data_IF_435844209595
#
_entry.id   IF_435844209595
#
_cell.length_a   1.000
_cell.length_b   1.000
_cell.length_c   1.000
_cell.angle_alpha   90.00
_cell.angle_beta   90.00
_cell.angle_gamma   90.00
#
_symmetry.space_group_name_H-M   'P 1'
#
loop_
_entity.id
_entity.type
_entity.pdbx_description
1 polymer ?
#
# COMPACT_ATOMS: atom_id res chain seq x y z
N UNK A 1 -25.71 35.88 57.68
CA UNK A 1 -26.41 36.61 56.66
C UNK A 1 -26.69 35.78 55.17
N UNK A 2 -28.05 35.66 55.70
CA UNK A 2 -28.02 34.94 53.86
C UNK A 2 -28.03 35.70 52.89
N UNK A 3 -27.89 35.53 51.63
CA UNK A 3 -27.84 36.10 50.22
C UNK A 3 -27.42 34.55 49.48
N UNK A 4 -28.73 33.45 49.13
CA UNK A 4 -29.66 34.40 48.03
C UNK A 4 -29.10 33.85 46.41
N UNK A 5 -30.06 32.42 46.37
CA UNK A 5 -29.19 31.85 45.25
C UNK A 5 -30.56 32.38 44.39
N UNK A 6 -30.76 32.98 43.17
CA UNK A 6 -31.58 33.36 42.35
C UNK A 6 -31.69 32.05 40.85
N UNK A 7 -32.13 31.24 41.04
CA UNK A 7 -32.33 30.15 40.37
C UNK A 7 -32.54 30.89 38.76
N UNK A 8 -31.88 31.19 37.64
CA UNK A 8 -32.45 31.35 36.39
C UNK A 8 -33.18 30.33 35.54
N UNK A 9 -34.00 30.02 35.55
CA UNK A 9 -34.88 28.92 35.23
C UNK A 9 -35.51 30.03 33.59
N UNK A 10 -34.67 30.07 32.70
CA UNK A 10 -34.95 30.59 31.51
C UNK A 10 -34.02 29.96 30.64
N UNK A 11 -35.31 29.33 29.60
CA UNK A 11 -34.37 28.57 28.50
C UNK A 11 -35.01 26.81 28.07
N UNK A 12 -36.30 26.98 28.11
CA UNK A 12 -36.70 25.61 27.16
C UNK A 12 -37.92 25.78 26.51
N UNK A 13 -38.66 26.78 26.10
CA UNK A 13 -39.40 27.29 25.67
C UNK A 13 -39.09 27.52 24.22
N UNK A 14 -37.90 28.28 23.31
CA UNK A 14 -37.29 28.44 22.33
C UNK A 14 -37.24 26.92 21.94
N UNK A 15 -36.52 26.15 22.04
CA UNK A 15 -35.69 24.65 21.59
C UNK A 15 -37.34 24.19 20.93
N UNK A 16 -38.47 23.55 21.30
CA UNK A 16 -39.11 22.60 20.79
C UNK A 16 -40.00 23.84 19.38
N UNK A 17 -40.01 25.02 19.43
CA UNK A 17 -40.66 24.93 18.55
C UNK A 17 -39.31 25.59 16.78
N UNK A 18 -38.41 25.36 17.15
CA UNK A 18 -37.11 25.50 16.08
C UNK A 18 -37.18 24.35 15.80
N UNK A 19 -37.21 23.18 16.64
CA UNK A 19 -37.42 21.79 16.09
C UNK A 19 -38.23 21.21 15.18
N UNK A 20 -39.31 21.91 15.76
CA UNK A 20 -40.80 21.65 15.23
C UNK A 20 -41.06 22.36 13.92
N UNK A 21 -40.34 23.76 13.39
CA UNK A 21 -40.37 24.21 12.56
C UNK A 21 -39.68 24.03 10.88
N UNK A 22 -38.45 23.42 11.67
CA UNK A 22 -37.35 22.75 11.06
C UNK A 22 -37.89 21.20 10.23
N UNK A 23 -38.77 20.49 11.45
CA UNK A 23 -39.26 19.33 10.55
C UNK A 23 -40.19 19.34 9.42
N UNK A 24 -40.91 20.42 9.91
CA UNK A 24 -41.87 20.89 8.88
C UNK A 24 -41.48 21.29 7.67
N UNK A 25 -40.34 21.92 7.47
CA UNK A 25 -39.80 22.76 6.40
C UNK A 25 -38.93 21.54 5.13
N UNK A 26 -38.24 20.64 6.26
CA UNK A 26 -37.99 19.08 5.64
C UNK A 26 -38.85 18.54 4.89
N UNK A 27 -40.20 18.13 5.62
CA UNK A 27 -41.37 17.74 4.71
C UNK A 27 -41.89 18.69 3.62
N UNK A 28 -41.94 19.78 3.62
CA UNK A 28 -41.74 20.67 2.46
C UNK A 28 -41.71 20.47 1.24
N UNK A 29 -39.89 20.29 1.88
CA UNK A 29 -38.96 20.12 0.30
C UNK A 29 -39.44 18.78 -0.41
N UNK A 30 -39.75 17.70 0.87
CA UNK A 30 -39.96 16.58 -0.10
C UNK A 30 -41.73 16.50 -1.04
N UNK A 31 -42.01 17.43 -0.63
CA UNK A 31 -43.41 17.33 -1.50
C UNK A 31 -42.88 18.34 -2.91
N UNK A 32 -42.23 19.15 -3.22
CA UNK A 32 -41.86 20.16 -3.76
C UNK A 32 -41.00 20.11 -4.89
N UNK A 33 -40.26 19.21 -4.91
CA UNK A 33 -39.09 18.58 -5.55
C UNK A 33 -40.07 17.30 -6.50
N UNK A 34 -41.26 17.26 -6.65
CA UNK A 34 -41.95 15.72 -7.45
C UNK A 34 -42.60 16.59 -8.32
N UNK A 35 -42.89 17.85 -8.01
CA UNK A 35 -43.94 18.67 -9.34
C UNK A 35 -43.00 19.37 -10.58
N UNK A 36 -41.67 19.61 -10.23
CA UNK A 36 -41.40 20.66 -11.65
C UNK A 36 -40.25 19.80 -12.00
N UNK A 37 -40.13 18.20 -12.83
CA UNK A 37 -40.02 18.21 -13.72
C UNK A 37 -39.91 18.88 -15.07
N UNK A 38 -39.48 19.45 -15.65
CA UNK A 38 -40.12 20.33 -16.98
C UNK A 38 -39.61 18.73 -18.31
N UNK A 39 -40.40 18.25 -19.01
CA UNK A 39 -40.60 17.50 -19.96
C UNK A 39 -39.44 17.43 -20.78
N UNK A 40 -38.56 16.91 -20.88
CA UNK A 40 -37.44 16.86 -22.27
C UNK A 40 -38.10 17.62 -23.31
N UNK A 41 -37.25 17.39 -24.25
CA UNK A 41 -37.92 18.04 -25.86
C UNK A 41 -38.14 16.80 -26.42
N UNK A 42 -39.12 16.63 -26.83
CA UNK A 42 -39.19 15.81 -27.93
C UNK A 42 -38.63 15.37 -29.21
N UNK A 43 -37.70 14.22 -29.38
CA UNK A 43 -36.79 13.75 -29.89
C UNK A 43 -37.69 13.62 -31.01
N UNK A 44 -37.48 14.00 -32.39
CA UNK A 44 -38.16 13.47 -33.64
C UNK A 44 -37.38 12.41 -34.15
N UNK A 45 -38.36 11.60 -34.68
CA UNK A 45 -37.53 10.26 -35.62
C UNK A 45 -37.33 10.79 -37.07
N UNK A 46 -36.11 10.69 -36.80
CA UNK A 46 -35.15 10.73 -37.82
C UNK A 46 -35.31 9.30 -38.98
N UNK A 47 -35.85 9.72 -39.91
CA UNK A 47 -36.18 8.82 -41.33
C UNK A 47 -35.79 8.22 -41.62
N UNK A 48 -35.61 6.68 -41.85
CA UNK A 48 -34.61 5.47 -42.67
C UNK A 48 -34.29 6.15 -44.00
N UNK A 49 -33.13 6.36 -44.13
CA UNK A 49 -32.65 6.27 -45.32
C UNK A 49 -32.10 4.88 -45.62
N UNK A 50 -32.34 4.17 -46.56
CA UNK A 50 -32.67 2.72 -46.90
C UNK A 50 -32.18 2.95 -48.19
N UNK A 51 -31.44 2.28 -48.76
CA UNK A 51 -30.88 1.83 -49.91
C UNK A 51 -29.72 3.03 -51.15
N UNK A 52 -28.97 1.88 -51.51
CA UNK A 52 -28.39 1.65 -52.66
C UNK A 52 -27.20 2.25 -52.82
N UNK A 53 -26.26 1.41 -52.92
CA UNK A 53 -25.49 0.93 -54.31
C UNK A 53 -24.45 -0.29 -54.33
N UNK A 54 -24.89 -1.07 -54.54
CA UNK A 54 -24.53 -2.19 -55.31
C UNK A 54 -23.74 -1.86 -56.09
N UNK A 55 -22.45 -2.62 -56.77
CA UNK A 55 -21.33 -3.26 -57.56
C UNK A 55 -20.83 -2.24 -58.51
N UNK A 56 -19.46 -1.87 -58.60
CA UNK A 56 -18.62 -2.25 -59.40
C UNK A 56 -17.32 -3.23 -58.91
N UNK A 57 -16.98 -4.40 -59.74
CA UNK A 57 -16.21 -5.32 -60.62
C UNK A 57 -14.82 -4.73 -60.85
N UNK A 58 -14.02 -5.84 -60.32
CA UNK A 58 -12.65 -6.53 -60.96
C UNK A 58 -11.94 -5.48 -62.01
N UNK A 59 -10.68 -5.18 -61.81
CA UNK A 59 -10.13 -5.35 -62.84
C UNK A 59 -8.82 -6.14 -62.58
N UNK A 60 -7.70 -6.76 -63.09
CA UNK A 60 -6.16 -7.11 -62.97
C UNK A 60 -5.69 -6.24 -63.54
N UNK A 61 -4.62 -6.02 -62.88
CA UNK A 61 -3.26 -5.74 -63.70
C UNK A 61 -2.18 -5.92 -63.16
N UNK A 62 -0.98 -6.64 -63.36
CA UNK A 62 0.40 -6.78 -62.99
C UNK A 62 0.71 -5.12 -63.31
N UNK A 63 2.04 -5.04 -61.97
CA UNK A 63 2.62 -4.29 -62.41
C UNK A 63 4.04 -3.76 -61.11
N UNK A 64 4.75 -4.80 -61.04
CA UNK A 64 5.54 -4.17 -59.86
C UNK A 64 6.69 -3.09 -59.90
N UNK A 65 6.88 -2.02 -58.82
CA UNK A 65 7.90 -1.63 -58.45
C UNK A 65 7.85 -1.23 -56.79
N UNK A 66 8.90 -1.58 -56.70
CA UNK A 66 9.55 -1.56 -55.21
C UNK A 66 9.80 -0.32 -55.17
N UNK A 67 8.98 0.39 -53.54
CA UNK A 67 9.33 1.86 -53.11
C UNK A 67 9.19 1.19 -51.75
N UNK A 68 10.45 1.01 -50.92
CA UNK A 68 10.43 1.21 -49.59
C UNK A 68 9.59 2.08 -48.86
N UNK A 69 8.70 2.30 -47.98
CA UNK A 69 8.30 3.26 -47.07
C UNK A 69 8.29 2.58 -45.48
N UNK A 70 9.09 2.65 -45.26
CA UNK A 70 9.06 2.30 -43.68
C UNK A 70 7.54 3.29 -42.83
N UNK A 71 6.43 2.46 -42.74
CA UNK A 71 5.83 2.68 -41.52
C UNK A 71 6.72 2.23 -40.34
N UNK A 72 6.96 3.22 -39.71
CA UNK A 72 6.81 2.96 -37.99
C UNK A 72 5.12 2.97 -37.32
N UNK A 73 4.57 1.70 -37.37
CA UNK A 73 3.64 1.26 -36.52
C UNK A 73 4.39 1.26 -34.99
N UNK A 74 4.24 2.58 -34.38
CA UNK A 74 4.08 3.05 -32.93
C UNK A 74 2.83 1.52 -32.56
N UNK A 75 3.09 0.57 -32.40
CA UNK A 75 1.78 0.04 -31.77
C UNK A 75 2.44 0.05 -30.40
N UNK A 76 1.70 0.71 -29.70
CA UNK A 76 1.56 1.10 -28.17
C UNK A 76 0.34 -0.08 -27.71
N UNK A 77 1.90 -0.91 -27.37
CA UNK A 77 1.38 -2.18 -26.59
C UNK A 77 0.84 -1.92 -25.22
N UNK A 78 -0.30 -1.99 -25.16
CA UNK A 78 -0.93 -2.11 -23.77
C UNK A 78 -0.53 -3.08 -22.82
N UNK A 79 0.70 -2.48 -22.50
CA UNK A 79 1.08 -4.00 -21.65
C UNK A 79 0.26 -4.44 -20.50
N UNK A 80 -0.67 -4.55 -20.22
CA UNK A 80 -1.66 -5.70 -19.42
C UNK A 80 -0.26 -6.34 -18.56
N UNK A 81 -0.01 -5.67 -17.27
CA UNK A 81 0.94 -5.76 -16.12
C UNK A 81 0.78 -7.74 -15.84
N UNK A 82 1.54 -8.54 -15.58
CA UNK A 82 1.76 -9.39 -15.56
C UNK A 82 1.18 -9.80 -14.13
N UNK A 83 0.02 -11.12 -13.92
CA UNK A 83 -0.45 -11.25 -12.75
C UNK A 83 0.59 -11.38 -11.53
N UNK A 84 1.45 -12.38 -12.27
CA UNK A 84 2.25 -12.26 -10.82
C UNK A 84 3.43 -11.37 -10.40
N UNK A 85 3.33 -10.53 -11.04
CA UNK A 85 3.99 -9.44 -11.02
C UNK A 85 3.10 -8.46 -10.29
N UNK A 86 1.78 -8.48 -10.22
CA UNK A 86 0.89 -7.81 -9.27
C UNK A 86 1.07 -8.67 -8.04
N UNK A 87 1.07 -9.33 -8.14
CA UNK A 87 1.11 -10.60 -7.08
C UNK A 87 2.49 -10.02 -5.72
N UNK A 88 3.46 -10.33 -7.10
CA UNK A 88 4.92 -9.83 -5.88
C UNK A 88 4.84 -8.90 -5.53
N UNK A 89 4.55 -7.78 -6.43
CA UNK A 89 4.53 -6.59 -5.41
C UNK A 89 3.82 -6.14 -4.33
N UNK A 90 2.72 -6.43 -4.77
CA UNK A 90 1.54 -6.86 -3.22
C UNK A 90 2.14 -7.37 -1.77
N UNK A 91 2.71 -8.51 -2.82
CA UNK A 91 2.83 -9.26 -0.89
C UNK A 91 4.26 -9.23 -0.65
N UNK A 92 5.31 -9.47 -1.80
CA UNK A 92 6.79 -10.00 -1.63
C UNK A 92 7.49 -8.03 -1.26
N UNK A 93 7.73 -7.31 -2.33
CA UNK A 93 8.04 -6.39 -2.37
C UNK A 93 7.61 -5.02 -1.05
N UNK A 94 7.03 -5.46 -0.22
CA UNK A 94 6.84 -4.90 0.89
C UNK A 94 7.74 -5.04 1.98
N UNK A 95 8.79 -6.02 2.05
CA UNK A 95 10.01 -6.63 2.94
C UNK A 95 10.96 -6.71 1.92
N UNK A 96 10.73 -7.19 0.55
CA UNK A 96 11.88 -7.62 -0.67
C UNK A 96 11.99 -6.52 -1.46
N UNK A 97 12.00 -5.01 -0.90
CA UNK A 97 11.75 -3.84 -1.61
C UNK A 97 12.79 -3.85 -2.76
N UNK A 98 12.83 -3.72 -4.52
CA UNK A 98 13.47 -3.78 -5.44
C UNK A 98 14.34 -2.48 -5.17
N UNK A 99 13.67 -1.22 -4.79
CA UNK A 99 14.45 0.26 -4.67
C UNK A 99 14.90 0.80 -3.43
N UNK A 100 14.37 0.25 -2.04
CA UNK A 100 15.39 0.25 -1.11
C UNK A 100 16.80 0.37 -0.66
N UNK A 101 17.20 1.74 -0.66
CA UNK A 101 18.52 1.68 -0.45
C UNK A 101 19.52 1.32 0.75
N UNK A 102 18.81 2.18 1.87
CA UNK A 102 18.71 1.80 3.29
C UNK A 102 17.19 1.05 3.79
N UNK A 103 17.81 0.71 5.29
CA UNK A 103 16.74 0.67 5.88
C UNK A 103 16.11 -1.19 5.62
N UNK A 104 16.75 -1.73 4.74
CA UNK A 104 16.43 -3.16 4.13
C UNK A 104 16.10 -3.89 5.17
N UNK A 105 14.95 -4.78 4.96
CA UNK A 105 14.40 -5.62 6.18
C UNK A 105 14.45 -6.95 6.32
N UNK A 106 14.51 -6.97 4.29
CA UNK A 106 14.86 -8.29 3.79
C UNK A 106 15.77 -8.40 2.46
N UNK A 107 16.23 -9.42 1.56
CA UNK A 107 17.31 -8.76 0.35
C UNK A 107 15.95 -8.80 -0.36
N UNK A 108 16.71 -7.37 -1.17
CA UNK A 108 15.74 -7.01 -2.21
C UNK A 108 15.35 -8.70 -3.49
N UNK A 109 14.13 -8.65 -3.67
CA UNK A 109 13.55 -9.74 -4.75
C UNK A 109 15.14 -10.58 -5.76
N UNK A 110 15.54 -9.25 -6.64
CA UNK A 110 16.57 -9.24 -7.47
C UNK A 110 17.33 -10.33 -7.43
N UNK A 111 17.84 -10.34 -5.54
CA UNK A 111 18.75 -10.66 -5.19
C UNK A 111 18.77 -12.55 -4.73
N UNK A 112 17.16 -12.31 -4.21
CA UNK A 112 16.20 -13.63 -3.76
C UNK A 112 16.71 -14.94 -5.36
N UNK A 113 16.39 -13.92 -5.89
CA UNK A 113 16.28 -14.65 -7.53
C UNK A 113 17.44 -15.41 -8.26
N UNK A 114 18.69 -14.44 -7.86
CA UNK A 114 19.54 -14.81 -8.32
C UNK A 114 20.51 -16.15 -7.41
N UNK A 115 20.48 -16.25 -6.13
CA UNK A 115 20.99 -17.56 -5.01
C UNK A 115 19.92 -18.35 -5.16
N UNK A 116 18.78 -18.14 -5.94
CA UNK A 116 17.57 -19.24 -6.06
C UNK A 116 17.73 -20.10 -7.43
N UNK A 117 17.90 -19.39 -8.21
CA UNK A 117 18.13 -19.71 -9.83
C UNK A 117 19.61 -19.78 -10.26
N UNK A 118 20.29 -20.80 -10.59
CA UNK A 118 21.37 -20.83 -10.85
C UNK A 118 21.46 -21.93 -12.48
N UNK A 119 22.40 -22.02 -12.71
CA UNK A 119 22.88 -22.53 -14.16
C UNK A 119 22.63 -23.86 -14.03
N UNK A 120 21.33 -24.47 -15.03
CA UNK A 120 20.20 -25.57 -14.97
C UNK A 120 19.41 -25.56 -13.93
N UNK A 121 18.98 -24.93 -12.90
CA UNK A 121 17.96 -25.02 -12.38
C UNK A 121 16.67 -24.81 -13.24
N UNK A 122 15.72 -26.10 -13.16
CA UNK A 122 14.51 -26.00 -13.61
C UNK A 122 13.15 -24.55 -13.16
N UNK A 123 12.46 -24.14 -13.72
CA UNK A 123 11.33 -23.49 -13.12
C UNK A 123 10.90 -24.55 -11.88
N UNK A 124 10.11 -25.87 -12.03
CA UNK A 124 9.77 -26.24 -11.36
C UNK A 124 10.73 -26.60 -9.80
N UNK A 125 12.02 -26.81 -10.16
CA UNK A 125 12.45 -27.14 -8.63
C UNK A 125 12.79 -25.34 -8.25
N UNK A 126 13.11 -24.52 -8.81
CA UNK A 126 12.28 -23.19 -8.26
C UNK A 126 11.83 -22.94 -7.57
N UNK A 127 10.40 -23.34 -8.31
CA UNK A 127 8.99 -22.91 -7.75
C UNK A 127 9.19 -23.85 -6.51
N UNK A 128 9.03 -25.20 -6.33
CA UNK A 128 9.11 -26.20 -4.87
C UNK A 128 10.23 -25.54 -3.82
N UNK A 129 11.08 -25.41 -4.33
CA UNK A 129 11.92 -24.31 -3.40
C UNK A 129 11.59 -23.82 -2.76
N UNK A 130 11.17 -22.52 -3.80
CA UNK A 130 10.32 -21.25 -3.37
C UNK A 130 9.51 -21.08 -2.41
N UNK A 131 8.16 -21.85 -2.69
CA UNK A 131 7.00 -22.31 -1.99
C UNK A 131 7.43 -22.70 -0.62
N UNK A 132 8.18 -23.58 -0.71
CA UNK A 132 8.61 -24.78 0.56
C UNK A 132 9.25 -24.08 1.24
N UNK A 133 10.08 -22.94 0.90
CA UNK A 133 10.93 -21.76 2.16
C UNK A 133 9.66 -20.40 2.51
N UNK A 134 8.95 -20.14 1.76
CA UNK A 134 7.86 -19.55 1.86
C UNK A 134 7.10 -19.52 2.64
N UNK A 135 6.34 -20.93 2.65
CA UNK A 135 5.39 -21.61 3.68
C UNK A 135 5.88 -22.22 4.83
N UNK A 136 7.09 -22.49 5.05
CA UNK A 136 8.34 -22.84 6.29
C UNK A 136 9.47 -22.82 6.25
N UNK A 137 9.64 -21.43 6.53
CA UNK A 137 10.87 -20.93 6.76
C UNK A 137 11.94 -21.43 7.31
N UNK A 138 12.96 -22.43 7.00
CA UNK A 138 13.90 -22.88 7.79
C UNK A 138 15.54 -22.28 7.80
N UNK A 139 16.26 -22.02 8.36
CA UNK A 139 17.47 -22.04 8.32
C UNK A 139 18.42 -23.45 7.16
N UNK A 140 17.59 -24.27 7.30
CA UNK A 140 18.29 -25.69 6.31
C UNK A 140 17.53 -25.39 4.76
N UNK A 141 16.31 -24.91 4.80
CA UNK A 141 16.05 -24.76 3.62
C UNK A 141 16.76 -23.55 2.92
N UNK A 142 17.15 -22.42 3.56
CA UNK A 142 17.54 -20.96 3.59
C UNK A 142 18.83 -21.20 2.37
N UNK A 143 18.34 -21.02 1.33
CA UNK A 143 19.59 -20.68 -0.09
C UNK A 143 20.61 -19.49 0.20
N UNK A 144 20.32 -18.45 1.08
CA UNK A 144 20.68 -17.26 1.86
C UNK A 144 21.32 -16.99 3.27
N UNK A 145 22.24 -17.70 3.45
CA UNK A 145 22.82 -17.88 4.74
C UNK A 145 23.16 -16.45 5.03
N UNK A 146 23.86 -15.51 4.46
CA UNK A 146 23.89 -14.40 4.70
C UNK A 146 23.11 -13.29 4.79
N UNK A 147 21.94 -13.52 4.01
CA UNK A 147 20.62 -12.92 4.68
C UNK A 147 20.04 -13.22 6.18
N UNK A 148 20.11 -14.60 6.32
CA UNK A 148 19.70 -14.51 7.50
C UNK A 148 20.25 -14.08 8.77
N UNK A 149 22.09 -14.34 8.44
CA UNK A 149 22.82 -13.02 9.37
C UNK A 149 22.33 -11.91 9.44
N UNK A 150 22.36 -11.20 8.31
CA UNK A 150 21.65 -9.82 8.40
C UNK A 150 20.34 -9.29 9.07
N UNK A 151 19.17 -10.24 8.69
CA UNK A 151 18.24 -9.68 8.41
C UNK A 151 16.71 -10.57 9.48
N UNK A 152 17.84 -12.15 9.83
CA UNK A 152 16.89 -13.26 10.61
C UNK A 152 16.31 -14.12 9.83
N UNK A 153 15.65 -14.81 10.16
CA UNK A 153 15.10 -15.97 9.18
C UNK A 153 13.36 -15.24 8.85
N UNK A 154 13.17 -15.54 7.56
CA UNK A 154 11.79 -14.81 7.01
C UNK A 154 10.88 -15.95 8.20
N UNK A 155 9.88 -14.75 8.20
CA UNK A 155 8.64 -15.26 9.19
C UNK A 155 7.79 -16.19 8.18
N UNK A 156 7.31 -17.15 8.51
CA UNK A 156 6.43 -18.30 7.66
C UNK A 156 4.75 -17.05 7.20
N UNK A 157 4.84 -17.21 6.01
CA UNK A 157 3.78 -16.81 4.98
C UNK A 157 2.60 -17.51 4.79
N UNK A 158 1.50 -17.10 5.14
CA UNK A 158 0.07 -18.22 4.83
C UNK A 158 -0.55 -17.84 3.85
N UNK A 159 0.13 -17.24 2.10
CA UNK A 159 -0.56 -16.91 1.42
C UNK A 159 -1.12 -18.47 0.84
N UNK A 160 -1.97 -18.73 -0.25
CA UNK A 160 -2.78 -19.68 -1.37
C UNK A 160 -1.08 -20.24 -1.98
N UNK A 161 -1.50 -21.21 -2.32
CA UNK A 161 -0.43 -22.25 -3.02
C UNK A 161 -0.13 -21.31 -4.33
N UNK A 162 -2.04 -20.84 -4.84
CA UNK A 162 -1.73 -20.46 -6.65
C UNK A 162 -1.54 -19.14 -6.61
N UNK A 163 -1.43 -18.59 -5.01
CA UNK A 163 -0.99 -17.19 -5.21
C UNK A 163 0.89 -17.23 -5.37
N UNK A 164 1.22 -18.42 -4.80
CA UNK A 164 2.88 -18.57 -4.67
C UNK A 164 3.18 -19.20 -6.05
N UNK A 165 2.27 -19.67 -6.74
CA UNK A 165 2.89 -20.72 -8.07
C UNK A 165 2.94 -18.82 -9.34
N UNK A 166 1.86 -18.34 -9.32
CA UNK A 166 1.87 -17.20 -10.28
C UNK A 166 3.38 -16.17 -9.98
N UNK A 167 3.52 -15.87 -8.46
CA UNK A 167 4.52 -15.18 -8.10
C UNK A 167 6.38 -15.88 -8.76
N UNK A 168 6.08 -17.18 -8.00
CA UNK A 168 7.25 -18.15 -8.76
C UNK A 168 7.28 -18.12 -10.73
N UNK A 169 6.60 -18.27 -10.78
CA UNK A 169 6.47 -18.31 -12.43
C UNK A 169 6.87 -16.70 -13.14
N UNK A 170 6.63 -15.83 -12.19
CA UNK A 170 6.95 -14.14 -12.73
C UNK A 170 8.75 -13.97 -12.69
N UNK A 171 8.86 -14.80 -11.00
CA UNK A 171 10.50 -14.30 -10.74
C UNK A 171 11.17 -15.00 -11.74
N UNK A 172 10.53 -16.69 -11.84
CA UNK A 172 11.48 -17.30 -12.92
C UNK A 172 11.70 -16.80 -13.96
N UNK A 173 10.67 -16.51 -15.05
CA UNK A 173 10.60 -16.28 -16.28
C UNK A 173 11.15 -14.72 -16.63
N UNK A 174 10.50 -13.63 -15.93
CA UNK A 174 10.73 -12.03 -16.37
C UNK A 174 11.80 -11.71 -15.90
N UNK A 175 12.44 -10.73 -15.92
CA UNK A 175 13.54 -9.71 -15.24
C UNK A 175 12.51 -8.75 -14.09
N UNK A 176 12.87 -9.23 -12.72
CA UNK A 176 12.73 -8.16 -12.02
C UNK A 176 13.85 -7.27 -11.59
N UNK A 177 12.62 -6.07 -11.47
CA UNK A 177 13.81 -4.97 -10.91
C UNK A 177 14.44 -5.19 -9.78
N UNK A 178 15.55 -4.80 -9.69
CA UNK A 178 16.88 -4.66 -8.80
C UNK A 178 17.31 -3.33 -8.87
N UNK A 179 17.63 -3.11 -7.16
CA UNK A 179 19.02 -1.97 -6.51
C UNK A 179 19.66 -2.01 -8.19
N UNK A 180 20.07 -0.55 -7.46
CA UNK A 180 20.85 -0.01 -8.62
C UNK A 180 22.15 -0.05 -8.25
N UNK A 181 22.31 -0.95 -7.44
CA UNK A 181 23.97 -1.21 -6.98
C UNK A 181 24.07 -2.86 -7.68
N UNK A 182 22.58 -3.42 -8.11
CA UNK A 182 23.01 -4.85 -8.46
C UNK A 182 24.02 -5.11 -9.37
N UNK A 183 24.77 -4.47 -10.39
CA UNK A 183 25.69 -5.09 -11.14
C UNK A 183 26.84 -5.04 -10.52
N UNK A 184 27.32 -3.94 -9.53
CA UNK A 184 28.53 -4.28 -7.95
C UNK A 184 28.46 -5.27 -7.46
N UNK A 185 26.90 -5.72 -7.00
CA UNK A 185 26.79 -7.07 -6.19
C UNK A 185 27.17 -8.27 -6.61
N UNK A 186 26.55 -8.60 -8.14
CA UNK A 186 27.34 -9.38 -8.43
C UNK A 186 28.70 -9.86 -9.02
N UNK A 187 29.62 -8.30 -8.43
CA UNK A 187 31.01 -8.35 -9.21
C UNK A 187 31.24 -8.90 -7.86
N UNK A 188 31.47 -8.01 -6.70
CA UNK A 188 31.71 -8.40 -5.21
C UNK A 188 31.28 -10.12 -4.63
N UNK A 189 30.30 -10.90 -4.87
CA UNK A 189 30.28 -11.69 -4.53
C UNK A 189 30.93 -13.12 -4.85
N UNK A 190 31.92 -12.98 -5.82
CA UNK A 190 33.59 -13.35 -6.27
C UNK A 190 34.61 -12.97 -5.73
N UNK A 191 34.46 -12.07 -4.73
CA UNK A 191 35.75 -11.73 -3.39
C UNK A 191 35.53 -10.89 -2.56
N UNK A 192 35.57 -10.89 -1.97
CA UNK A 192 35.06 -10.60 -0.38
C UNK A 192 36.19 -8.86 -0.32
N UNK A 193 35.65 -7.83 -0.25
CA UNK A 193 36.46 -6.84 0.35
C UNK A 193 35.76 -5.90 0.19
N UNK A 194 35.20 -4.94 1.52
CA UNK A 194 34.60 -3.81 1.51
C UNK A 194 35.54 -3.16 1.27
N UNK A 195 34.98 -1.91 0.17
CA UNK A 195 35.39 -0.43 -0.55
C UNK A 195 34.16 0.49 0.27
N UNK A 196 34.68 1.23 1.03
CA UNK A 196 34.01 2.80 1.32
C UNK A 196 34.31 3.54 -0.43
N UNK A 197 33.29 4.43 -0.36
CA UNK A 197 33.63 5.37 -1.15
C UNK A 197 32.91 5.57 -2.37
N UNK A 198 31.71 6.05 -2.94
CA UNK A 198 31.37 6.48 -4.17
C UNK A 198 30.37 8.03 -3.54
N UNK A 199 30.24 8.78 -4.53
CA UNK A 199 29.96 10.02 -4.27
C UNK A 199 28.35 10.25 -4.29
N UNK A 200 27.59 10.07 -2.90
CA UNK A 200 26.53 9.85 -2.91
C UNK A 200 25.44 10.93 -3.54
N UNK A 201 25.19 10.42 -4.95
CA UNK A 201 24.00 11.10 -5.47
C UNK A 201 23.15 12.21 -4.56
N UNK A 202 22.80 13.28 -4.32
CA UNK A 202 21.79 13.87 -3.35
C UNK A 202 21.02 13.34 -3.53
N UNK A 203 19.74 12.69 -2.52
CA UNK A 203 18.89 12.50 -3.19
C UNK A 203 17.43 13.59 -3.11
N UNK A 204 16.81 13.25 -4.19
CA UNK A 204 15.88 14.28 -4.27
C UNK A 204 14.74 14.21 -2.58
N UNK A 205 14.24 15.14 -2.13
CA UNK A 205 13.18 15.46 -1.26
C UNK A 205 12.24 14.33 -0.97
N UNK A 206 11.91 13.44 -1.86
CA UNK A 206 11.13 12.53 -2.08
C UNK A 206 11.90 11.39 -1.91
N UNK A 207 12.81 11.04 -2.55
CA UNK A 207 13.37 9.88 -1.71
C UNK A 207 14.09 9.65 -0.45
N UNK A 208 14.16 10.95 0.25
CA UNK A 208 14.86 11.44 1.63
C UNK A 208 13.76 10.98 2.25
N UNK A 209 12.64 11.65 1.86
CA UNK A 209 11.35 11.47 3.11
C UNK A 209 10.93 10.33 2.83
N UNK A 210 10.80 9.65 1.75
CA UNK A 210 10.62 7.77 1.44
C UNK A 210 11.62 6.99 2.40
N UNK A 211 12.62 7.01 2.54
CA UNK A 211 13.81 6.72 3.34
C UNK A 211 13.65 6.55 5.12
N UNK A 212 13.39 7.30 5.13
CA UNK A 212 12.95 8.03 6.82
C UNK A 212 11.53 7.42 7.09
N UNK A 213 10.71 6.95 5.92
CA UNK A 213 9.38 6.51 6.06
C UNK A 213 9.60 4.56 6.44
N UNK A 214 10.60 4.68 5.58
CA UNK A 214 10.94 2.94 5.19
C UNK A 214 11.85 2.85 5.77
N UNK A 215 13.06 3.09 6.56
CA UNK A 215 13.61 2.97 7.85
C UNK A 215 12.94 2.71 8.86
N UNK A 216 12.08 3.79 9.41
CA UNK A 216 11.43 3.96 10.47
C UNK A 216 10.30 2.31 10.46
N UNK A 217 9.35 1.84 9.28
CA UNK A 217 8.83 1.01 9.48
C UNK A 217 9.57 -0.16 9.24
N UNK A 218 10.71 -0.45 8.73
CA UNK A 218 11.94 -1.69 8.81
C UNK A 218 12.28 -2.15 10.19
N UNK A 219 12.51 -0.89 11.28
CA UNK A 219 12.91 -1.23 12.48
C UNK A 219 11.23 -1.53 13.70
N UNK A 220 10.48 -1.01 13.24
CA UNK A 220 9.12 -1.40 13.53
C UNK A 220 8.73 -2.86 13.45
N UNK A 221 8.50 -2.98 12.38
CA UNK A 221 8.44 -4.41 11.54
C UNK A 221 9.10 -5.19 11.71
N UNK A 222 11.22 -5.54 12.08
CA UNK A 222 11.55 -6.52 12.55
C UNK A 222 11.60 -6.73 14.31
N UNK A 223 10.89 -5.32 14.57
CA UNK A 223 10.73 -6.03 16.36
C UNK A 223 9.22 -6.79 16.56
N UNK A 224 7.87 -6.12 15.08
CA UNK A 224 7.30 -6.93 15.30
C UNK A 224 6.72 -8.63 15.13
N UNK A 225 7.93 -8.84 14.19
CA UNK A 225 7.91 -9.62 13.79
C UNK A 225 8.72 -10.49 14.33
N UNK A 226 9.85 -9.95 15.45
CA UNK A 226 10.61 -10.61 16.28
C UNK A 226 9.36 -11.39 17.66
N UNK A 227 8.23 -10.50 17.90
CA UNK A 227 7.11 -10.59 18.67
C UNK A 227 6.37 -11.61 18.69
N UNK A 228 5.50 -11.62 16.99
CA UNK A 228 4.90 -12.51 16.36
C UNK A 228 5.47 -13.80 16.61
N UNK A 229 6.54 -14.28 16.41
CA UNK A 229 7.42 -15.58 16.43
C UNK A 229 7.78 -15.96 17.96
N UNK A 230 7.91 -15.10 18.87
CA UNK A 230 8.76 -15.46 20.07
C UNK A 230 6.79 -15.77 20.86
N UNK A 231 6.18 -14.76 21.16
CA UNK A 231 4.84 -14.32 21.94
C UNK A 231 3.54 -14.47 21.00
N UNK A 232 3.60 -14.76 19.57
CA UNK A 232 2.23 -15.31 19.05
C UNK A 232 1.75 -13.38 18.68
N UNK A 233 0.42 -13.20 18.28
CA UNK A 233 -0.62 -12.08 18.12
C UNK A 233 -0.63 -11.17 19.35
N UNK A 234 -0.84 -11.62 21.12
CA UNK A 234 -0.58 -11.03 22.23
C UNK A 234 0.16 -10.41 22.50
N UNK A 235 1.74 -11.38 22.29
CA UNK A 235 2.68 -10.45 22.33
C UNK A 235 2.99 -9.34 22.33
N UNK A 236 2.75 -9.35 20.39
CA UNK A 236 2.90 -8.95 19.68
C UNK A 236 2.55 -7.72 19.66
N UNK A 237 1.06 -7.65 19.75
CA UNK A 237 -0.03 -6.26 20.42
C UNK A 237 0.43 -5.63 21.81
N UNK A 238 0.96 -6.12 22.36
CA UNK A 238 1.37 -5.52 24.14
C UNK A 238 3.07 -4.91 23.49
N UNK A 239 3.85 -5.21 22.69
CA UNK A 239 4.73 -4.57 22.00
C UNK A 239 4.12 -3.54 21.45
N UNK A 240 3.32 -3.25 20.94
CA UNK A 240 2.39 -2.19 19.53
C UNK A 240 2.12 -1.16 20.74
N UNK A 241 1.76 -1.57 21.72
CA UNK A 241 0.93 -0.72 22.80
C UNK A 241 2.01 0.02 23.74
N UNK A 242 3.44 -0.26 24.19
CA UNK A 242 3.96 0.17 24.67
C UNK A 242 5.25 0.63 23.80
N UNK A 243 5.87 -0.06 22.81
CA UNK A 243 6.95 -0.14 22.54
C UNK A 243 6.93 1.17 20.52
N UNK A 244 5.98 0.91 19.79
CA UNK A 244 5.84 1.60 18.49
C UNK A 244 5.87 2.94 18.29
N UNK A 245 5.30 3.81 19.62
CA UNK A 245 5.29 5.23 19.60
C UNK A 245 6.97 6.04 19.67
N UNK A 246 7.36 5.21 20.94
CA UNK A 246 9.01 5.31 21.42
C UNK A 246 9.91 4.91 20.27
N UNK A 247 10.14 3.77 19.51
CA UNK A 247 10.43 3.38 18.52
C UNK A 247 10.37 4.52 17.16
N UNK A 248 9.10 4.92 16.83
CA UNK A 248 9.30 5.79 15.92
C UNK A 248 9.88 7.24 16.23
N UNK A 249 9.50 7.48 17.59
CA UNK A 249 10.04 8.85 18.15
C UNK A 249 11.70 8.94 17.94
N UNK A 250 12.55 7.33 18.45
CA UNK A 250 13.89 7.20 18.25
C UNK A 250 14.55 7.75 16.75
N UNK A 251 13.74 7.12 15.85
CA UNK A 251 13.86 7.15 14.41
C UNK A 251 13.58 8.87 14.00
N UNK A 252 12.78 9.41 14.50
CA UNK A 252 12.44 10.75 14.34
C UNK A 252 13.35 11.15 14.32
N UNK A 253 14.47 11.16 15.64
CA UNK A 253 15.47 11.42 16.07
C UNK A 253 16.83 11.45 15.53
N UNK A 254 17.10 10.00 14.59
CA UNK A 254 18.05 9.61 14.08
C UNK A 254 17.98 10.66 12.27
N UNK A 255 16.67 10.81 11.68
CA UNK A 255 16.55 11.78 10.37
C UNK A 255 16.46 12.89 11.23
N UNK A 256 15.93 13.63 12.20
CA UNK A 256 16.19 14.89 12.49
C UNK A 256 14.81 15.62 11.60
N UNK A 257 13.72 14.31 12.01
CA UNK A 257 12.62 14.93 10.96
C UNK A 257 11.14 14.38 12.19
N UNK A 258 10.27 15.08 11.87
CA UNK A 258 9.09 14.55 12.40
C UNK A 258 8.49 12.66 11.47
N UNK A 259 8.26 11.83 12.36
CA UNK A 259 7.78 10.99 11.77
C UNK A 259 6.47 10.30 12.81
N UNK A 260 5.65 10.36 11.50
CA UNK A 260 4.27 9.78 12.33
C UNK A 260 3.55 8.79 11.53
N UNK A 261 2.78 8.01 12.07
CA UNK A 261 1.67 7.49 11.57
C UNK A 261 -0.21 7.56 12.22
N UNK A 262 -0.58 8.01 10.86
CA UNK A 262 -1.82 8.86 10.83
C UNK A 262 -2.92 8.03 10.44
N UNK A 263 -4.19 7.69 10.74
CA UNK A 263 -5.77 7.18 10.20
C UNK A 263 -6.75 7.92 10.66
N UNK A 264 -7.36 7.40 9.95
CA UNK A 264 -9.26 8.37 10.12
C UNK A 264 -9.97 7.00 11.49
N UNK A 265 -8.94 5.63 10.98
CA UNK A 265 -9.50 4.63 12.33
C UNK A 265 -8.51 4.07 12.73
N UNK A 266 -8.25 5.29 13.96
CA UNK A 266 -6.74 4.72 14.98
C UNK A 266 -6.93 3.66 16.00
N UNK A 267 -5.97 2.73 16.23
CA UNK A 267 -6.30 1.91 17.51
C UNK A 267 -5.90 2.50 18.90
N UNK A 268 -5.08 3.46 18.65
CA UNK A 268 -4.33 4.62 19.63
C UNK A 268 -5.32 5.84 18.84
N UNK A 269 -6.06 6.12 19.85
CA UNK A 269 -6.30 7.56 19.44
C UNK A 269 -5.50 8.65 19.23
N UNK A 270 -4.28 8.51 19.72
CA UNK A 270 -3.04 9.98 19.47
C UNK A 270 -2.75 9.66 17.83
N UNK A 271 -2.52 8.77 17.05
CA UNK A 271 -2.76 8.58 15.62
C UNK A 271 -4.10 9.25 14.90
N UNK A 272 -4.66 9.68 15.12
CA UNK A 272 -5.93 10.03 14.30
C UNK A 272 -5.36 10.98 13.63
N UNK A 273 -5.51 10.95 12.43
CA UNK A 273 -5.11 12.36 11.28
C UNK A 273 -6.15 13.53 11.59
N UNK A 274 -5.60 14.50 11.17
CA UNK A 274 -5.45 16.45 10.90
C UNK A 274 -6.79 16.16 9.85
N UNK A 275 -7.61 16.92 10.02
CA UNK A 275 -8.35 17.20 9.21
C UNK A 275 -7.98 17.58 7.83
N UNK A 276 -6.82 18.74 7.83
CA UNK A 276 -5.92 19.09 7.09
C UNK A 276 -4.58 17.69 6.34
N UNK A 277 -4.49 16.95 6.90
CA UNK A 277 -4.05 15.56 6.27
C UNK A 277 -5.18 14.54 5.66
N UNK A 278 -6.21 14.73 5.94
CA UNK A 278 -7.35 13.82 5.67
C UNK A 278 -7.54 13.33 4.48
N UNK A 279 -7.34 14.37 3.45
CA UNK A 279 -7.11 14.65 2.29
C UNK A 279 -6.62 13.38 1.61
N UNK A 280 -5.17 13.43 2.12
CA UNK A 280 -4.22 12.94 1.07
C UNK A 280 -4.64 11.42 1.97
N UNK A 281 -4.92 10.99 2.92
CA UNK A 281 -5.28 9.67 3.35
C UNK A 281 -6.74 9.46 2.49
N UNK A 282 -7.64 10.23 2.37
CA UNK A 282 -8.78 9.82 1.05
C UNK A 282 -8.30 9.15 -0.03
N UNK A 283 -7.40 10.54 -1.14
CA UNK A 283 -6.85 10.42 -2.22
C UNK A 283 -5.87 8.68 -1.84
N UNK A 284 -5.23 8.56 -1.20
CA UNK A 284 -4.91 6.95 -0.98
C UNK A 284 -5.89 5.86 -1.35
N UNK A 285 -6.73 5.90 -0.51
CA UNK A 285 -7.65 5.13 -0.18
C UNK A 285 -8.51 4.50 -2.18
N UNK A 286 -9.10 6.03 -2.35
CA UNK A 286 -9.57 6.22 -3.32
C UNK A 286 -8.65 5.44 -4.75
N UNK A 287 -7.14 5.82 -4.58
CA UNK A 287 -6.58 5.30 -5.76
C UNK A 287 -6.62 4.05 -5.45
N UNK A 288 -6.10 3.12 -4.05
CA UNK A 288 -6.15 1.75 -3.91
C UNK A 288 -7.30 0.74 -4.28
N UNK A 289 -8.63 1.51 -3.67
CA UNK A 289 -10.28 1.21 -4.37
C UNK A 289 -10.22 1.07 -5.89
N UNK A 290 -9.41 1.88 -6.43
CA UNK A 290 -9.21 2.14 -8.13
C UNK A 290 -8.56 0.94 -8.76
N UNK A 291 -7.36 0.32 -7.63
CA UNK A 291 -6.46 -0.64 -7.80
C UNK A 291 -5.29 -0.17 -8.77
N UNK A 292 -5.12 1.50 -8.63
CA UNK A 292 -4.19 2.09 -8.62
C UNK A 292 -3.07 2.12 -7.99
N UNK A 293 -1.98 1.83 -7.83
CA UNK A 293 -0.66 1.89 -6.72
C UNK A 293 -0.89 3.16 -6.05
N UNK A 294 -1.10 3.70 -5.30
CA UNK A 294 -1.35 4.79 -4.30
C UNK A 294 0.46 5.58 -4.25
N UNK A 295 0.66 6.37 -4.81
CA UNK A 295 2.01 7.11 -5.07
C UNK A 295 2.36 7.81 -3.63
N UNK A 296 3.74 8.24 -3.95
CA UNK A 296 4.01 9.49 -2.36
C UNK A 296 3.55 10.47 -2.88
N UNK A 297 3.29 11.22 -1.45
CA UNK A 297 2.47 13.09 -2.09
C UNK A 297 4.14 13.51 -1.30
N UNK A 298 4.27 14.48 -2.06
CA UNK A 298 5.11 15.46 -0.93
C UNK A 298 4.61 17.08 -1.85
N UNK A 299 4.57 17.80 -0.64
CA UNK A 299 4.57 19.31 -0.96
C UNK A 299 5.28 20.17 0.63
N UNK A 300 5.97 21.29 -0.26
CA UNK A 300 6.18 21.90 0.59
C UNK A 300 5.61 22.94 1.45
N UNK A 301 5.57 23.48 2.58
CA UNK A 301 4.83 24.49 3.21
C UNK A 301 5.86 24.66 4.61
N UNK A 302 5.89 26.22 4.47
CA UNK A 302 6.74 26.90 5.91
C UNK A 302 8.10 26.69 5.29
N UNK A 303 8.81 26.01 4.53
CA UNK A 303 10.53 26.21 4.71
C UNK A 303 10.77 24.75 5.00
N UNK A 304 9.57 23.55 4.99
CA UNK A 304 9.41 22.07 5.27
C UNK A 304 9.15 21.66 3.96
N UNK A 305 9.38 20.32 4.04
CA UNK A 305 9.05 19.08 3.17
C UNK A 305 8.25 18.31 3.83
N UNK A 306 6.73 18.13 3.72
CA UNK A 306 5.95 17.37 3.93
C UNK A 306 5.71 16.15 2.99
N UNK A 307 6.29 14.50 3.76
CA UNK A 307 6.00 13.26 2.82
C UNK A 307 5.08 12.69 3.38
N UNK A 308 3.84 12.14 2.58
CA UNK A 308 2.85 11.22 3.08
C UNK A 308 3.20 9.94 1.90
N UNK A 309 2.88 9.05 3.24
CA UNK A 309 3.41 7.39 2.42
C UNK A 309 2.60 6.60 2.81
N UNK A 310 1.68 5.43 1.66
CA UNK A 310 0.04 5.36 2.79
C UNK A 310 0.50 3.67 2.83
N UNK A 311 0.30 3.50 4.22
CA UNK A 311 -0.12 1.78 4.72
C UNK A 311 -0.59 1.06 4.20
N UNK A 312 -0.42 -0.05 3.74
CA UNK A 312 -0.62 -1.05 3.00
C UNK A 312 -0.97 -1.95 3.60
N UNK A 313 -2.66 -2.30 3.65
CA UNK A 313 -2.56 -4.52 4.22
C UNK A 313 -2.11 -5.09 3.33
N UNK A 314 -1.17 -6.09 3.95
CA UNK A 314 -1.24 -7.51 4.16
C UNK A 314 -2.16 -8.29 4.33
N UNK A 315 -1.67 -9.88 4.69
CA UNK A 315 -2.58 -10.87 4.92
C UNK A 315 -2.35 -11.03 6.28
N UNK A 316 -0.52 -10.25 6.86
CA UNK A 316 -0.01 -10.56 8.28
C UNK A 316 -0.22 -9.61 8.81
N UNK A 317 -0.89 -8.51 7.50
CA UNK A 317 -1.71 -7.13 9.24
C UNK A 317 -3.47 -8.04 9.73
N UNK A 318 -4.05 -9.06 8.82
CA UNK A 318 -5.21 -9.18 9.63
C UNK A 318 -5.74 -10.07 10.39
N UNK A 319 -4.36 -10.47 11.23
CA UNK A 319 -4.37 -11.31 12.74
C UNK A 319 -4.74 -10.16 13.78
N UNK A 320 -4.47 -9.00 13.39
CA UNK A 320 -4.75 -7.42 13.89
C UNK A 320 -5.64 -6.70 13.76
N UNK A 321 -6.05 -6.66 12.55
CA UNK A 321 -6.32 -5.56 11.62
C UNK A 321 -7.85 -6.13 10.94
N UNK A 322 -7.66 -7.80 10.57
CA UNK A 322 -8.97 -8.19 9.72
C UNK A 322 -10.09 -8.15 10.62
N UNK A 323 -11.18 -8.76 10.23
CA UNK A 323 -13.04 -9.30 10.58
C UNK A 323 -12.52 -9.64 11.99
N UNK A 324 -13.17 -9.20 13.12
CA UNK A 324 -13.19 -9.58 14.10
C UNK A 324 -13.85 -11.32 14.07
N UNK A 325 -13.09 -12.32 14.52
CA UNK A 325 -13.49 -13.79 14.57
C UNK A 325 -13.68 -14.87 13.38
N UNK A 326 -13.24 -13.66 12.53
CA UNK A 326 -12.78 -14.57 11.18
C UNK A 326 -11.67 -14.47 10.64
N UNK A 327 -10.50 -12.87 10.86
CA UNK A 327 -9.33 -13.42 10.41
C UNK A 327 -8.49 -13.25 12.00
N UNK A 328 -9.18 -12.44 13.07
CA UNK A 328 -8.71 -11.89 14.11
C UNK A 328 -9.33 -13.05 15.58
N UNK A 329 -8.09 -14.40 15.73
CA UNK A 329 -8.17 -14.97 17.04
C UNK A 329 -9.29 -14.57 18.23
N UNK A 330 -9.95 -15.11 18.75
CA UNK A 330 -10.92 -14.40 20.16
C UNK A 330 -9.86 -13.70 21.22
N UNK A 331 -8.71 -14.53 21.47
CA UNK A 331 -7.76 -14.24 22.64
C UNK A 331 -6.73 -13.01 21.91
N UNK A 332 -6.56 -12.91 20.37
CA UNK A 332 -6.00 -11.32 19.98
C UNK A 332 -7.30 -9.93 20.16
N UNK A 333 -8.56 -10.44 20.24
CA UNK A 333 -9.36 -9.79 19.75
C UNK A 333 -9.60 -9.25 21.40
N UNK A 334 -9.84 -9.77 22.42
CA UNK A 334 -9.45 -9.69 23.70
C UNK A 334 -8.64 -9.02 24.03
N UNK A 335 -7.57 -8.72 24.21
CA UNK A 335 -6.17 -8.43 23.97
C UNK A 335 -6.63 -7.14 23.54
N UNK A 336 -7.01 -6.79 22.24
CA UNK A 336 -7.01 -5.93 22.09
C UNK A 336 -7.65 -4.51 22.54
N UNK A 337 -9.40 -5.40 22.53
CA UNK A 337 -10.27 -4.43 23.87
C UNK A 337 -9.76 -3.78 24.95
N UNK A 338 -9.10 -4.97 25.45
CA UNK A 338 -8.04 -4.45 26.90
C UNK A 338 -7.57 -3.46 27.25
N UNK A 339 -6.46 -3.77 25.89
CA UNK A 339 -5.33 -2.42 25.92
C UNK A 339 -6.01 -1.39 25.08
N UNK A 340 -6.74 -1.15 23.80
CA UNK A 340 -7.29 -0.18 22.99
C UNK A 340 -8.91 -0.50 23.31
N UNK A 341 -9.73 0.24 24.38
CA UNK A 341 -10.82 0.15 24.70
C UNK A 341 -11.69 0.86 23.35
N UNK A 342 -11.13 1.93 22.62
CA UNK A 342 -11.58 2.74 21.64
C UNK A 342 -11.08 2.48 20.28
N UNK A 343 -10.38 1.17 19.97
CA UNK A 343 -10.46 0.95 18.71
C UNK A 343 -10.96 0.72 17.81
N UNK A 344 -10.41 1.32 16.12
CA UNK A 344 -11.55 1.34 15.04
C UNK A 344 -10.68 0.89 14.15
N UNK A 345 -9.90 0.05 14.69
CA UNK A 345 -8.84 -0.53 13.31
C UNK A 345 -9.05 -1.94 13.36
N UNK A 346 -10.08 -2.86 13.25
CA UNK A 346 -10.53 -3.92 12.84
C UNK A 346 -11.77 -3.73 11.60
N UNK A 347 -11.47 -4.81 11.18
CA UNK A 347 -12.48 -5.11 9.83
C UNK A 347 -11.48 -4.51 8.61
N UNK A 348 -10.88 -4.27 8.13
CA UNK A 348 -9.65 -4.58 7.29
C UNK A 348 -9.64 -5.48 6.57
N UNK A 349 -9.78 -5.78 4.65
CA UNK A 349 -9.29 -6.40 4.02
C UNK A 349 -7.44 -6.18 3.34
N UNK A 350 -7.32 -7.26 2.58
CA UNK A 350 -5.87 -7.44 2.21
C UNK A 350 -6.06 -6.12 1.08
N UNK A 351 -4.79 -5.34 0.72
CA UNK A 351 -5.02 -4.31 -0.39
C UNK A 351 -5.81 -2.99 0.26
N UNK A 352 -5.90 -3.07 1.30
CA UNK A 352 -6.76 -1.67 1.87
C UNK A 352 -5.81 -0.46 2.55
N UNK A 353 -5.95 1.10 2.28
CA UNK A 353 -4.91 1.38 3.39
C UNK A 353 -5.80 1.68 4.43
N UNK A 354 -4.49 1.41 5.47
CA UNK A 354 -4.86 1.43 7.10
C UNK A 354 -4.61 2.83 7.39
N UNK A 355 -3.86 3.34 6.62
CA UNK A 355 -3.23 4.88 7.49
C UNK A 355 -2.33 5.44 6.38
N UNK A 356 -1.19 6.21 6.86
CA UNK A 356 -0.38 6.77 5.95
C UNK A 356 1.01 7.10 7.06
N UNK A 357 2.07 6.83 6.35
CA UNK A 357 3.60 7.70 7.15
C UNK A 357 2.98 9.01 6.73
N UNK A 358 3.53 10.14 7.76
CA UNK A 358 3.53 11.87 7.76
C UNK A 358 4.66 11.40 8.33
N UNK A 359 5.80 12.41 7.01
CA UNK A 359 7.24 12.95 7.61
C UNK A 359 7.45 14.32 7.22
N UNK A 360 7.80 15.13 8.04
CA UNK A 360 8.28 16.49 7.77
C UNK A 360 9.79 16.91 8.53
N UNK A 361 10.46 17.09 7.75
CA UNK A 361 12.05 17.80 7.96
C UNK A 361 12.29 19.22 7.13
N UNK A 362 13.32 19.70 7.53
CA UNK A 362 13.95 20.53 7.03
C UNK A 362 14.35 20.64 5.46
N UNK A 363 14.29 21.64 4.64
CA UNK A 363 15.26 21.59 3.42
C UNK A 363 16.48 21.15 3.26
#
# INVERSE_FOLDING_TARGET
>A
IKKGRRELAFFCVGCATICTLYLVCNQCYFLLDLETIPLAPKIKPMKKYILASVAIATFMACGGLSTNSEETKSVAKEQTAHEGEILLEKNCYVCHSPTAKTGRIAPPMQYVKEHYIKEGTTQQEFTEAFISFVKHPTKDKAKMPGAIANFGLMPQQAFPEETLNKIADYIYNYEIEGPGDFKEHKKKHGKGKHQKGQEKAEMTKAERGLDYALSTKAVLGKNLMGKLKSEGTVGALEFCNVKAIPLTDSMAKVHHALIIRVTDQPRNPDNKVSDADLVHLNLFKQRAAAGTEPETIVEEMDGKTNLYFPIMTNSMCMQCHGKPGVDIENSTLAAIQGKYPEDKATGYSVNQVRGMWKVVFDD
#
